data_IF_832014606926
#
_entry.id   IF_832014606926
#
_cell.length_a   1.000
_cell.length_b   1.000
_cell.length_c   1.000
_cell.angle_alpha   90.00
_cell.angle_beta   90.00
_cell.angle_gamma   90.00
#
_symmetry.space_group_name_H-M   'P 1'
#
loop_
_entity.id
_entity.type
_entity.pdbx_description
1 polymer ?
#
# COMPACT_ATOMS: atom_id res chain seq x y z
N UNK A 1 12.53 0.07 22.63
CA UNK A 1 11.77 -1.68 23.18
C UNK A 1 11.61 -1.81 21.64
N UNK A 2 11.87 -3.03 21.46
CA UNK A 2 11.40 -4.21 20.23
C UNK A 2 9.96 -4.57 20.77
N UNK A 3 9.03 -3.87 19.61
CA UNK A 3 7.36 -4.95 20.30
C UNK A 3 7.41 -5.84 19.55
N UNK A 4 6.95 -6.71 20.59
CA UNK A 4 7.30 -8.16 20.53
C UNK A 4 5.85 -8.15 19.67
N UNK A 5 6.28 -9.20 18.42
CA UNK A 5 5.08 -9.61 17.59
C UNK A 5 3.23 -10.08 17.77
N UNK A 6 2.25 -9.14 17.25
CA UNK A 6 1.21 -10.06 17.73
C UNK A 6 0.70 -10.35 16.62
N UNK A 7 0.42 -11.57 16.76
CA UNK A 7 0.34 -12.34 15.35
C UNK A 7 -1.69 -12.41 15.12
N UNK A 8 -2.32 -12.29 14.28
CA UNK A 8 -3.70 -12.43 13.57
C UNK A 8 -4.14 -13.25 14.25
N UNK A 9 -5.37 -13.50 14.30
CA UNK A 9 -6.25 -14.97 15.00
C UNK A 9 -6.25 -15.50 13.67
N UNK A 10 -5.98 -15.19 12.33
CA UNK A 10 -5.78 -16.39 11.09
C UNK A 10 -4.41 -17.15 11.50
N UNK A 11 -3.34 -16.23 11.73
CA UNK A 11 -2.17 -16.83 11.70
C UNK A 11 -1.89 -17.88 13.09
N UNK A 12 -2.72 -17.78 14.24
CA UNK A 12 -2.66 -18.53 15.24
C UNK A 12 -3.33 -19.40 15.15
N UNK A 13 -4.61 -19.21 14.61
CA UNK A 13 -5.09 -20.86 14.04
C UNK A 13 -4.55 -21.69 12.97
N UNK A 14 -3.89 -21.09 11.95
CA UNK A 14 -3.11 -22.01 11.42
C UNK A 14 -1.86 -22.43 12.32
N UNK A 15 -1.35 -21.54 13.02
CA UNK A 15 -0.20 -22.60 14.29
C UNK A 15 -0.74 -23.46 14.80
N UNK A 16 -2.07 -23.45 15.33
CA UNK A 16 -2.80 -24.14 15.90
C UNK A 16 -3.17 -25.62 15.43
N UNK A 17 -3.53 -25.28 14.28
CA UNK A 17 -3.97 -26.50 13.00
C UNK A 17 -2.67 -27.46 13.04
N UNK A 18 -1.47 -26.79 12.94
CA UNK A 18 -0.33 -27.73 12.15
C UNK A 18 -0.02 -27.82 13.47
N UNK A 19 0.27 -27.31 14.67
CA UNK A 19 0.82 -27.97 15.70
C UNK A 19 -0.17 -29.33 16.37
N UNK A 20 -1.40 -29.39 15.77
CA UNK A 20 -2.45 -30.46 16.28
C UNK A 20 -2.03 -31.24 15.33
N UNK A 21 -1.95 -31.24 13.89
CA UNK A 21 -1.98 -32.09 12.86
C UNK A 21 -0.69 -32.82 13.34
N UNK A 22 0.22 -32.22 13.75
CA UNK A 22 2.22 -32.82 14.24
C UNK A 22 1.31 -34.05 15.38
N UNK A 23 1.07 -32.94 16.56
CA UNK A 23 0.29 -34.21 17.62
C UNK A 23 -0.34 -35.85 17.12
N UNK A 24 -1.06 -35.19 15.96
CA UNK A 24 -2.04 -36.43 15.41
C UNK A 24 -1.73 -37.66 14.61
N UNK A 25 -0.08 -37.05 14.37
CA UNK A 25 0.49 -38.07 13.63
C UNK A 25 1.04 -39.41 14.47
N UNK A 26 1.04 -39.07 15.62
CA UNK A 26 1.26 -40.24 16.65
C UNK A 26 -0.07 -41.06 17.37
N UNK A 27 -1.52 -40.83 16.23
CA UNK A 27 -2.32 -41.16 16.48
C UNK A 27 -2.76 -42.25 15.20
N UNK A 28 -3.47 -43.15 15.12
CA UNK A 28 -4.34 -44.11 13.96
C UNK A 28 -5.09 -42.92 13.56
N UNK A 29 -5.04 -41.52 13.31
CA UNK A 29 -5.93 -40.57 12.89
C UNK A 29 -5.84 -41.17 11.22
N UNK A 30 -6.99 -40.68 10.61
CA UNK A 30 -6.44 -40.97 8.91
C UNK A 30 -5.82 -39.75 8.63
N UNK A 31 -4.63 -40.12 7.79
CA UNK A 31 -3.51 -38.92 7.68
C UNK A 31 -4.28 -38.28 6.34
N UNK A 32 -5.15 -38.22 5.17
CA UNK A 32 -5.77 -37.77 4.60
C UNK A 32 -6.65 -36.93 4.65
N UNK A 33 -7.40 -36.58 5.98
CA UNK A 33 -7.77 -35.80 6.43
C UNK A 33 -6.70 -34.39 7.34
N UNK A 34 -5.77 -35.30 7.47
CA UNK A 34 -5.25 -34.05 8.31
C UNK A 34 -3.95 -33.69 6.83
N UNK A 35 -3.72 -34.11 5.94
CA UNK A 35 -2.88 -33.56 4.74
C UNK A 35 -3.92 -32.64 4.00
N UNK A 36 -5.16 -32.86 4.19
CA UNK A 36 -6.76 -32.09 3.68
C UNK A 36 -6.68 -30.95 4.19
N UNK A 37 -6.45 -30.47 5.22
CA UNK A 37 -6.67 -29.68 6.68
C UNK A 37 -5.40 -29.12 6.16
N UNK A 38 -4.49 -29.52 5.89
CA UNK A 38 -2.78 -28.42 6.16
C UNK A 38 -3.04 -27.70 4.68
N UNK A 39 -3.36 -28.48 3.81
CA UNK A 39 -3.21 -27.90 2.52
C UNK A 39 -4.65 -27.04 2.13
N UNK A 40 -5.55 -26.90 2.74
CA UNK A 40 -6.85 -25.91 2.85
C UNK A 40 -6.35 -24.70 3.76
N UNK A 41 -5.75 -25.01 5.06
CA UNK A 41 -5.14 -23.89 5.51
C UNK A 41 -3.80 -22.80 4.51
N UNK A 42 -3.25 -23.88 3.77
CA UNK A 42 -1.84 -23.20 3.13
C UNK A 42 -2.75 -22.65 1.77
N UNK A 43 -3.92 -22.63 1.07
CA UNK A 43 -5.10 -22.44 0.21
C UNK A 43 -5.47 -21.20 0.81
N UNK A 44 -5.85 -20.78 1.88
CA UNK A 44 -6.89 -19.74 2.52
C UNK A 44 -5.60 -18.48 2.86
N UNK A 45 -4.36 -19.24 3.09
CA UNK A 45 -2.98 -18.05 3.66
C UNK A 45 -2.71 -17.56 2.03
N UNK A 46 -2.83 -18.41 1.09
CA UNK A 46 -2.05 -18.10 -0.01
C UNK A 46 -4.01 -16.67 -0.44
N UNK A 47 -4.59 -17.86 -0.61
CA UNK A 47 -5.88 -16.48 -1.26
C UNK A 47 -6.01 -15.37 -0.35
N UNK A 48 -5.51 -15.31 1.11
CA UNK A 48 -5.09 -13.90 1.70
C UNK A 48 -4.06 -12.92 1.58
N UNK A 49 -3.23 -13.84 1.21
CA UNK A 49 -1.74 -12.87 0.55
C UNK A 49 -2.15 -12.20 -0.91
N UNK A 50 -2.88 -13.23 -1.85
CA UNK A 50 -3.38 -12.41 -2.65
C UNK A 50 -4.17 -11.54 -2.70
N UNK A 51 -5.39 -11.03 -1.91
CA UNK A 51 -6.40 -10.03 -1.69
C UNK A 51 -5.33 -9.14 -1.24
N UNK A 52 -5.23 -7.73 -1.31
CA UNK A 52 -4.68 -6.41 -1.13
C UNK A 52 -5.50 -5.99 -0.03
N UNK A 53 -6.25 -6.33 0.35
CA UNK A 53 -7.62 -5.58 1.49
C UNK A 53 -7.93 -6.61 3.08
N UNK A 54 -7.11 -8.06 2.68
CA UNK A 54 -7.47 -9.08 3.46
C UNK A 54 -6.72 -8.29 4.62
N UNK A 55 -7.47 -9.14 6.44
CA UNK A 55 -6.75 -8.70 7.69
C UNK A 55 -6.16 -10.10 8.34
N UNK A 56 -6.13 -11.00 7.32
CA UNK A 56 -6.11 -12.17 8.08
C UNK A 56 -4.54 -12.61 8.48
N UNK A 57 -3.89 -11.90 7.50
CA UNK A 57 -2.20 -12.00 7.78
C UNK A 57 -2.13 -11.29 8.22
N UNK A 58 -2.52 -9.87 9.00
CA UNK A 58 -2.13 -9.08 10.36
C UNK A 58 -2.59 -7.73 10.00
N UNK A 59 -2.59 -6.95 10.03
CA UNK A 59 -3.16 -5.51 10.46
C UNK A 59 -2.92 -4.66 9.01
N UNK A 60 -3.93 -4.01 8.82
CA UNK A 60 -3.77 -3.30 7.30
C UNK A 60 -4.78 -2.12 7.29
N UNK A 61 -4.80 -1.18 7.07
CA UNK A 61 -4.90 0.28 7.19
C UNK A 61 -5.88 -0.05 5.46
N UNK A 62 -7.31 0.04 5.38
CA UNK A 62 -8.00 0.27 4.61
C UNK A 62 -8.76 1.38 4.23
N UNK A 63 -9.35 1.78 5.61
CA UNK A 63 -9.74 3.39 5.33
C UNK A 63 -9.32 3.87 6.38
N UNK A 64 -9.46 5.66 6.48
CA UNK A 64 -8.57 6.46 7.37
C UNK A 64 -9.92 6.07 8.30
N UNK A 65 -9.47 6.65 9.40
CA UNK A 65 -9.97 6.75 10.74
C UNK A 65 -11.28 7.04 10.61
N UNK A 66 -12.42 6.78 11.67
CA UNK A 66 -13.60 7.68 11.66
C UNK A 66 -13.62 8.83 11.57
N UNK A 67 -12.70 9.64 12.58
CA UNK A 67 -13.07 11.09 13.05
C UNK A 67 -12.47 11.50 11.16
N UNK A 68 -11.94 11.08 10.54
CA UNK A 68 -11.13 11.34 9.11
C UNK A 68 -13.58 11.99 8.61
N UNK A 69 -13.94 10.79 8.72
CA UNK A 69 -15.07 10.47 7.96
C UNK A 69 -16.10 12.20 8.50
N UNK A 70 -15.81 12.40 10.06
CA UNK A 70 -16.54 13.52 10.43
C UNK A 70 -16.10 14.71 9.29
N UNK A 71 -14.54 15.29 9.05
CA UNK A 71 -14.39 15.92 8.67
C UNK A 71 -14.19 15.80 7.00
N UNK A 72 -14.73 14.98 6.40
CA UNK A 72 -14.70 14.28 5.12
C UNK A 72 -13.39 14.30 4.38
N UNK A 73 -12.67 13.75 5.19
CA UNK A 73 -11.28 13.56 4.37
C UNK A 73 -11.62 12.16 3.26
N UNK A 74 -10.47 12.31 2.62
CA UNK A 74 -9.89 10.79 1.50
C UNK A 74 -8.88 11.15 1.25
N UNK A 75 -8.06 9.94 1.86
CA UNK A 75 -6.96 9.98 1.04
C UNK A 75 -6.01 9.66 -0.04
N UNK A 76 -5.30 10.66 -0.75
CA UNK A 76 -5.04 10.19 -1.80
C UNK A 76 -3.17 9.69 -2.05
N UNK A 77 -3.20 8.73 -2.73
CA UNK A 77 -2.12 7.98 -2.84
C UNK A 77 -1.83 7.34 -3.69
N UNK A 78 0.22 7.43 -3.85
CA UNK A 78 0.26 7.76 -5.34
C UNK A 78 1.58 6.77 -5.07
N UNK A 79 1.78 5.96 -6.04
CA UNK A 79 2.74 4.68 -5.91
C UNK A 79 3.51 4.63 -7.25
N UNK A 80 4.85 4.51 -6.87
CA UNK A 80 5.79 3.63 -7.38
C UNK A 80 7.07 4.90 -7.87
N UNK A 81 6.31 6.19 -7.56
CA UNK A 81 7.47 7.51 -7.53
C UNK A 81 9.10 7.38 -7.00
N UNK A 82 9.32 8.37 -6.98
CA UNK A 82 8.91 9.97 -7.84
C UNK A 82 9.60 9.34 -9.30
N UNK A 83 8.75 9.49 -9.93
CA UNK A 83 9.34 9.28 -11.63
C UNK A 83 9.59 11.35 -12.11
N UNK A 84 10.90 11.26 -12.69
CA UNK A 84 11.04 12.65 -12.65
C UNK A 84 9.98 13.58 -14.25
N UNK A 85 9.58 12.68 -14.70
CA UNK A 85 8.66 12.69 -15.93
C UNK A 85 7.15 13.18 -15.80
N UNK A 86 6.89 12.34 -14.89
CA UNK A 86 5.64 12.66 -13.95
C UNK A 86 5.33 12.94 -12.75
N UNK A 87 6.01 12.98 -11.76
CA UNK A 87 5.51 13.62 -10.23
C UNK A 87 5.53 15.38 -10.28
N UNK A 88 6.65 15.77 -11.39
CA UNK A 88 6.18 17.53 -10.80
C UNK A 88 4.97 18.04 -11.61
N UNK A 89 4.14 16.85 -12.77
CA UNK A 89 3.35 17.62 -12.69
C UNK A 89 2.02 17.13 -12.29
N UNK A 90 2.50 15.86 -11.32
CA UNK A 90 1.12 15.31 -10.38
C UNK A 90 1.18 16.75 -9.20
N UNK A 91 2.50 16.64 -8.92
CA UNK A 91 2.62 18.14 -7.58
C UNK A 91 1.86 19.25 -7.69
N UNK A 92 1.89 19.50 -9.03
CA UNK A 92 1.54 21.23 -9.37
C UNK A 92 -0.07 20.94 -9.41
N UNK A 93 -0.58 19.73 -9.88
CA UNK A 93 -1.99 19.66 -9.81
C UNK A 93 -2.38 19.22 -8.68
N UNK A 94 -1.71 19.10 -7.86
CA UNK A 94 -2.41 18.64 -6.12
C UNK A 94 -2.33 20.52 -5.40
N UNK A 95 -1.28 20.53 -5.93
CA UNK A 95 -1.05 22.43 -5.00
C UNK A 95 -2.52 23.03 -5.67
N UNK A 96 -2.68 22.89 -7.13
CA UNK A 96 -3.75 23.89 -7.92
C UNK A 96 -5.25 23.22 -7.63
N UNK A 97 -5.33 22.08 -6.82
CA UNK A 97 -6.11 21.30 -6.61
C UNK A 97 -6.92 21.44 -4.34
N UNK A 98 -5.30 22.11 -3.79
CA UNK A 98 -5.60 22.35 -2.67
C UNK A 98 -5.46 20.86 -2.20
N UNK A 99 -5.20 20.10 -2.58
CA UNK A 99 -4.96 18.68 -1.98
C UNK A 99 -3.51 18.58 -1.51
N UNK A 100 -3.40 17.80 -0.85
CA UNK A 100 -2.13 16.48 -0.15
C UNK A 100 -2.12 15.50 -0.11
N UNK A 101 -1.08 14.48 -0.64
CA UNK A 101 -1.22 13.40 -0.89
C UNK A 101 -0.23 12.34 -0.04
N UNK A 102 -0.04 11.62 -0.25
CA UNK A 102 0.84 10.25 0.47
C UNK A 102 1.62 9.59 -0.72
N UNK A 103 2.83 9.75 -1.08
CA UNK A 103 3.97 8.96 -2.05
C UNK A 103 4.43 7.78 -1.31
N UNK A 104 3.85 6.51 -1.82
CA UNK A 104 4.58 5.00 -1.49
C UNK A 104 5.99 5.43 -2.37
N UNK A 105 6.94 5.35 -1.91
CA UNK A 105 8.09 5.80 -3.07
C UNK A 105 9.26 4.68 -2.85
N UNK A 106 9.50 4.28 -4.17
CA UNK A 106 10.60 2.98 -4.17
C UNK A 106 11.93 3.81 -3.75
N UNK A 107 12.91 3.21 -2.96
CA UNK A 107 13.70 3.60 -2.53
C UNK A 107 14.83 3.88 -3.48
N UNK A 108 15.35 2.90 -4.14
CA UNK A 108 15.87 3.18 -5.56
C UNK A 108 15.47 4.54 -6.10
N UNK A 109 14.44 4.92 -6.14
CA UNK A 109 13.92 5.97 -6.85
C UNK A 109 14.33 7.38 -6.32
N UNK A 110 14.01 7.01 -5.10
CA UNK A 110 14.33 8.62 -4.34
C UNK A 110 15.46 8.61 -3.95
N UNK A 111 16.68 7.74 -3.87
CA UNK A 111 18.09 7.78 -3.84
C UNK A 111 18.35 8.51 -5.34
N UNK A 112 17.95 7.81 -6.75
CA UNK A 112 18.38 8.46 -7.61
C UNK A 112 17.82 9.97 -7.88
N UNK A 113 16.76 10.38 -7.45
CA UNK A 113 16.12 11.32 -7.62
C UNK A 113 15.77 12.31 -6.15
N UNK A 114 16.85 12.53 -5.51
CA UNK A 114 16.66 13.21 -4.09
C UNK A 114 16.17 14.46 -3.86
N UNK A 115 16.12 15.57 -4.77
CA UNK A 115 15.70 16.63 -4.93
C UNK A 115 14.35 16.50 -5.59
N UNK A 116 14.17 15.63 -6.12
CA UNK A 116 12.23 15.89 -6.49
C UNK A 116 11.73 14.92 -5.25
N UNK A 117 12.37 13.45 -4.50
CA UNK A 117 11.60 13.19 -3.29
C UNK A 117 11.47 14.44 -2.05
N UNK A 118 12.60 15.42 -1.91
CA UNK A 118 12.79 16.63 -0.84
C UNK A 118 11.62 17.54 -1.71
N UNK A 119 11.57 17.94 -2.90
CA UNK A 119 10.33 18.64 -3.25
C UNK A 119 8.67 18.26 -2.89
N UNK A 120 8.39 16.58 -3.04
CA UNK A 120 7.33 16.65 -2.42
C UNK A 120 7.11 16.59 -1.11
N UNK A 121 8.27 16.70 -0.15
CA UNK A 121 7.69 16.79 1.27
C UNK A 121 7.61 17.99 1.29
N UNK A 122 8.46 18.91 0.87
CA UNK A 122 8.38 20.51 0.75
C UNK A 122 6.98 21.03 1.11
N UNK A 123 6.49 20.16 -0.55
CA UNK A 123 4.71 20.86 -1.00
C UNK A 123 3.92 20.64 0.09
N UNK A 124 4.14 19.71 1.16
CA UNK A 124 3.54 19.36 2.75
C UNK A 124 2.95 17.82 1.82
N UNK A 125 3.27 17.51 1.20
CA UNK A 125 3.66 16.04 1.06
C UNK A 125 3.75 14.97 1.63
N UNK A 126 3.39 13.77 2.33
CA UNK A 126 3.94 12.49 2.75
C UNK A 126 4.60 11.64 2.12
N UNK A 127 6.05 11.32 2.09
CA UNK A 127 6.75 9.86 1.33
C UNK A 127 6.84 8.85 2.04
N UNK A 128 6.27 7.80 1.99
CA UNK A 128 5.80 6.46 2.84
C UNK A 128 6.46 5.42 2.24
N UNK A 129 7.09 4.15 2.28
CA UNK A 129 7.68 3.21 1.77
C UNK A 129 7.50 2.03 0.97
N UNK A 130 7.58 1.94 -0.13
CA UNK A 130 7.23 1.10 -1.09
C UNK A 130 8.20 -0.09 -2.02
N UNK A 131 9.12 -0.24 -0.35
CA UNK A 131 10.19 -1.45 -0.48
C UNK A 131 11.33 -0.47 -1.78
N UNK A 132 12.38 -1.21 -1.50
CA UNK A 132 13.59 -0.98 -2.32
C UNK A 132 13.81 -0.55 -3.88
N UNK A 133 13.33 -1.75 -3.82
CA UNK A 133 13.96 -2.20 -5.40
C UNK A 133 12.43 -2.90 -6.39
N UNK A 134 11.14 -2.83 -5.45
CA UNK A 134 10.02 -3.03 -6.05
C UNK A 134 9.86 -4.45 -7.02
N UNK A 135 10.80 -5.36 -6.52
CA UNK A 135 10.84 -6.66 -7.29
C UNK A 135 9.45 -7.65 -7.28
N UNK A 136 9.12 -8.22 -8.92
CA UNK A 136 7.99 -8.95 -8.66
C UNK A 136 7.56 -9.70 -8.20
N UNK A 137 8.46 -10.51 -7.21
CA UNK A 137 8.42 -11.63 -6.46
C UNK A 137 8.49 -11.42 -5.24
N UNK A 138 8.71 -10.01 -4.43
CA UNK A 138 8.32 -9.35 -3.30
C UNK A 138 8.02 -10.60 -2.03
N UNK A 139 6.40 -10.85 -2.68
CA UNK A 139 5.40 -11.49 -1.63
C UNK A 139 6.31 -13.01 -1.79
N UNK A 140 7.15 -13.29 -2.51
CA UNK A 140 7.78 -14.96 -2.35
C UNK A 140 9.25 -14.81 -0.95
N UNK A 141 9.25 -13.37 -0.55
CA UNK A 141 11.08 -13.13 0.14
C UNK A 141 10.60 -13.72 1.53
N UNK A 142 11.70 -14.77 1.47
CA UNK A 142 12.00 -14.59 3.32
C UNK A 142 11.93 -13.55 4.45
N UNK A 143 12.10 -13.91 5.60
CA UNK A 143 12.18 -12.78 6.31
C UNK A 143 13.27 -11.61 6.31
N UNK A 144 14.30 -12.56 6.22
CA UNK A 144 15.61 -11.62 5.78
C UNK A 144 15.91 -10.86 4.96
N UNK A 145 15.25 -10.85 3.89
CA UNK A 145 15.09 -10.24 2.90
C UNK A 145 13.86 -9.53 2.57
N UNK A 146 12.80 -10.00 3.45
CA UNK A 146 11.88 -8.60 3.34
C UNK A 146 12.31 -7.18 4.64
N UNK A 147 13.21 -7.86 5.12
CA UNK A 147 13.94 -6.80 6.08
C UNK A 147 15.02 -5.95 5.65
N UNK A 148 15.73 -6.46 4.92
CA UNK A 148 16.70 -5.96 4.11
C UNK A 148 15.89 -5.33 2.87
N UNK A 149 15.11 -5.58 2.38
CA UNK A 149 14.33 -4.65 1.46
C UNK A 149 13.71 -3.46 1.92
N UNK A 150 13.05 -4.10 2.96
CA UNK A 150 11.72 -2.84 3.68
C UNK A 150 12.77 -1.58 4.42
N UNK A 151 13.88 -2.45 5.15
CA UNK A 151 14.64 -1.41 6.08
C UNK A 151 15.47 -0.62 5.03
N UNK A 152 16.07 -1.07 4.19
CA UNK A 152 16.99 0.01 3.11
C UNK A 152 15.99 1.06 2.41
N UNK A 153 14.63 0.65 2.45
CA UNK A 153 13.74 1.75 1.74
C UNK A 153 13.97 2.89 2.87
N UNK A 154 13.36 2.22 4.07
CA UNK A 154 13.18 3.15 5.41
C UNK A 154 14.74 4.13 4.86
N UNK A 155 16.06 3.30 5.29
CA UNK A 155 17.23 4.38 5.06
C UNK A 155 17.27 5.39 4.32
N UNK A 156 16.72 4.62 3.19
CA UNK A 156 16.85 5.90 1.70
C UNK A 156 16.19 6.84 1.96
N UNK A 157 14.91 6.78 2.46
CA UNK A 157 13.96 8.02 1.85
C UNK A 157 14.26 8.86 3.42
N UNK A 158 14.48 8.35 4.78
CA UNK A 158 14.57 9.10 5.43
C UNK A 158 16.17 9.85 5.50
N UNK A 159 17.39 9.42 4.81
CA UNK A 159 18.37 10.41 4.80
C UNK A 159 18.36 11.48 3.73
N UNK A 160 16.98 10.81 2.75
CA UNK A 160 16.96 11.61 1.60
C UNK A 160 16.16 13.09 2.47
N UNK A 161 14.91 12.87 2.81
CA UNK A 161 14.06 13.24 3.32
C UNK A 161 13.79 14.01 4.81
N UNK A 162 14.45 13.38 5.79
CA UNK A 162 14.84 13.71 7.28
C UNK A 162 13.38 13.57 7.78
N UNK A 163 12.57 12.52 6.81
CA UNK A 163 11.33 11.77 7.51
C UNK A 163 11.06 10.56 7.35
N UNK A 164 11.43 9.54 8.52
CA UNK A 164 10.81 8.15 9.15
C UNK A 164 9.73 7.79 8.41
N UNK A 165 9.75 6.88 7.53
CA UNK A 165 8.82 6.24 7.03
C UNK A 165 7.13 5.61 8.01
N UNK A 166 6.43 6.41 8.21
CA UNK A 166 5.16 5.67 9.51
C UNK A 166 4.36 4.10 8.37
N UNK A 167 4.24 4.27 7.35
CA UNK A 167 3.36 3.44 6.34
C UNK A 167 4.18 2.64 5.67
N UNK A 168 3.91 1.33 5.01
CA UNK A 168 4.18 0.54 4.07
C UNK A 168 3.37 0.23 3.53
N UNK A 169 3.29 0.08 1.89
CA UNK A 169 2.46 -0.54 1.10
C UNK A 169 3.28 -1.70 0.01
N UNK A 170 2.51 -2.49 0.18
CA UNK A 170 3.44 -3.80 -0.34
C UNK A 170 3.13 -3.92 -2.03
N UNK A 171 4.40 -4.27 -2.76
CA UNK A 171 4.55 -4.41 -4.59
C UNK A 171 3.63 -4.87 -5.12
N UNK A 172 2.17 -4.42 -5.81
CA UNK A 172 1.47 -4.85 -6.60
C UNK A 172 -0.01 -5.11 -5.61
N UNK A 173 0.04 -4.98 -4.12
CA UNK A 173 -0.58 -5.37 -2.80
C UNK A 173 -0.16 -6.46 -2.40
N UNK A 174 0.48 -7.26 -2.80
CA UNK A 174 0.56 -8.69 -2.66
C UNK A 174 1.69 -9.27 -1.42
N UNK A 175 0.96 -10.00 -0.52
CA UNK A 175 1.92 -10.37 0.83
C UNK A 175 1.88 -12.00 1.14
N UNK A 176 3.08 -11.86 1.70
CA UNK A 176 2.92 -13.55 2.73
C UNK A 176 2.77 -13.41 4.31
N UNK A 177 2.51 -14.59 4.93
CA UNK A 177 2.03 -14.05 6.32
C UNK A 177 3.59 -13.82 7.00
N UNK A 178 4.86 -14.06 6.56
CA UNK A 178 6.10 -13.38 6.75
C UNK A 178 6.40 -11.45 6.66
N UNK A 179 4.98 -11.49 5.93
CA UNK A 179 5.58 -9.66 6.01
C UNK A 179 4.89 -8.81 7.55
N UNK A 180 3.68 -9.27 8.18
CA UNK A 180 3.53 -8.42 8.95
C UNK A 180 4.79 -8.56 10.45
N UNK A 181 5.13 -9.66 10.55
CA UNK A 181 5.92 -9.36 11.56
C UNK A 181 7.35 -8.28 11.27
N UNK A 182 7.21 -8.47 10.43
CA UNK A 182 8.63 -7.46 9.76
C UNK A 182 8.43 -5.98 10.08
N UNK A 183 6.84 -6.02 9.45
CA UNK A 183 6.19 -4.09 9.63
C UNK A 183 6.21 -3.93 11.13
N UNK A 184 5.98 -4.82 12.17
CA UNK A 184 5.73 -4.39 13.48
C UNK A 184 7.25 -4.55 13.71
N UNK A 185 7.82 -5.17 13.56
CA UNK A 185 9.77 -4.85 14.30
C UNK A 185 10.24 -3.32 13.26
N UNK A 186 9.89 -2.96 12.30
CA UNK A 186 10.01 -1.78 11.73
C UNK A 186 8.98 -0.36 12.43
N UNK A 187 8.09 -0.55 12.80
CA UNK A 187 7.29 -0.06 13.48
C UNK A 187 6.19 0.86 12.24
N UNK A 188 6.21 0.33 11.23
CA UNK A 188 5.20 0.51 9.96
C UNK A 188 4.13 -0.44 10.05
N UNK A 189 3.06 0.59 9.79
CA UNK A 189 1.53 -0.19 9.28
C UNK A 189 1.06 -0.30 7.87
N UNK A 190 0.60 -1.43 7.43
CA UNK A 190 0.61 -1.57 5.91
C UNK A 190 -0.66 -1.12 5.70
N UNK A 191 -0.60 -0.63 4.43
CA UNK A 191 -1.70 0.52 3.85
C UNK A 191 -1.88 -0.27 2.61
N UNK A 192 -3.22 -0.72 2.25
CA UNK A 192 -3.89 -0.65 1.21
C UNK A 192 -5.09 0.49 0.87
N UNK A 193 -6.17 -0.14 0.20
CA UNK A 193 -6.63 1.05 -0.72
C UNK A 193 -8.29 0.48 -0.57
N UNK A 194 -8.93 1.64 -0.70
CA UNK A 194 -10.67 1.39 -1.12
C UNK A 194 -10.84 1.79 -2.56
N UNK A 195 -10.05 2.54 -3.19
CA UNK A 195 -10.80 2.46 -5.31
C UNK A 195 -9.38 2.33 -5.54
N UNK A 196 -9.14 1.87 -6.40
CA UNK A 196 -8.29 1.50 -7.37
C UNK A 196 -8.54 1.75 -8.93
N UNK A 197 -7.86 2.23 -9.66
CA UNK A 197 -8.00 3.00 -10.81
C UNK A 197 -7.61 1.90 -12.15
N UNK A 198 -6.60 1.11 -11.49
CA UNK A 198 -6.03 0.29 -12.56
C UNK A 198 -5.18 0.78 -13.54
N UNK A 199 -4.56 2.02 -13.26
CA UNK A 199 -3.62 3.54 -13.93
C UNK A 199 -2.25 2.37 -14.45
N UNK A 200 -2.06 1.44 -13.94
CA UNK A 200 -1.08 0.70 -14.34
C UNK A 200 -1.25 0.12 -16.04
N UNK A 201 -2.44 -0.40 -16.13
CA UNK A 201 -2.72 -0.85 -17.32
C UNK A 201 -3.69 -0.25 -18.10
N UNK A 202 -4.40 0.24 -17.47
CA UNK A 202 -5.89 0.88 -18.13
C UNK A 202 -5.17 2.59 -18.89
N UNK A 203 -5.51 1.94 -20.17
CA UNK A 203 -5.07 3.77 -20.88
C UNK A 203 -6.12 4.98 -21.26
N UNK A 204 -7.28 4.37 -20.80
CA UNK A 204 -8.36 4.84 -20.65
C UNK A 204 -8.94 6.00 -19.74
N UNK A 205 -8.62 7.09 -19.31
CA UNK A 205 -8.98 7.92 -18.22
C UNK A 205 -10.41 7.95 -18.11
N UNK A 206 -11.26 7.72 -18.72
CA UNK A 206 -12.64 7.68 -18.14
C UNK A 206 -13.00 6.38 -17.04
N UNK A 207 -12.13 5.35 -18.10
CA UNK A 207 -12.65 4.08 -16.83
C UNK A 207 -11.68 3.81 -15.90
N UNK A 208 -10.23 4.76 -15.72
CA UNK A 208 -9.61 5.32 -14.52
C UNK A 208 -10.86 5.58 -13.65
N UNK A 209 -11.41 6.81 -14.47
CA UNK A 209 -12.00 8.01 -13.39
C UNK A 209 -13.68 7.05 -12.70
N UNK A 210 -14.13 6.30 -13.71
CA UNK A 210 -15.42 5.81 -13.12
C UNK A 210 -14.93 4.59 -11.60
N UNK A 211 -13.93 4.20 -11.93
CA UNK A 211 -13.35 3.50 -11.01
C UNK A 211 -13.37 3.38 -9.60
N UNK A 212 -12.45 5.03 -10.08
CA UNK A 212 -11.88 5.17 -8.63
C UNK A 212 -13.04 6.27 -8.14
N UNK A 213 -14.34 7.05 -8.87
CA UNK A 213 -15.44 7.76 -8.04
C UNK A 213 -16.29 7.03 -7.84
N UNK A 214 -16.71 5.86 -8.59
CA UNK A 214 -18.01 5.05 -7.71
C UNK A 214 -17.90 4.68 -6.50
N UNK A 215 -18.99 5.28 -5.66
CA UNK A 215 -19.39 4.96 -4.50
C UNK A 215 -18.46 6.10 -3.90
N UNK A 216 -17.53 6.79 -4.16
CA UNK A 216 -16.68 7.60 -4.10
C UNK A 216 -16.83 8.40 -2.58
N UNK A 217 -16.65 8.07 -1.12
CA UNK A 217 -17.16 8.30 0.06
C UNK A 217 -15.77 9.14 1.12
N UNK A 218 -16.23 9.46 2.13
CA UNK A 218 -15.30 9.91 2.86
C UNK A 218 -14.64 9.02 3.93
N UNK A 219 -13.61 8.70 4.41
CA UNK A 219 -12.32 7.66 4.54
C UNK A 219 -11.97 6.69 3.25
N UNK A 220 -12.11 7.17 2.24
CA UNK A 220 -11.24 6.54 1.23
C UNK A 220 -10.04 6.61 1.07
N UNK A 221 -9.47 5.47 0.76
CA UNK A 221 -8.13 5.42 0.28
C UNK A 221 -7.97 5.17 -1.19
N UNK A 222 -7.62 6.65 -2.07
CA UNK A 222 -7.80 6.13 -3.13
C UNK A 222 -6.29 5.89 -3.62
N UNK A 223 -5.94 4.60 -4.77
CA UNK A 223 -4.64 4.35 -5.12
C UNK A 223 -4.37 5.00 -6.88
N UNK A 224 -3.24 5.34 -7.01
CA UNK A 224 -2.92 5.95 -7.88
C UNK A 224 -1.25 5.50 -8.26
N UNK A 225 -0.53 5.71 -9.49
CA UNK A 225 0.39 5.43 -9.68
C UNK A 225 1.29 7.11 -10.36
N UNK A 226 2.18 7.37 -10.38
CA UNK A 226 2.96 8.44 -11.07
C UNK A 226 4.40 7.86 -11.66
N UNK A 227 4.80 6.58 -10.58
CA UNK A 227 5.52 5.11 -11.56
C UNK A 227 4.75 4.23 -12.21
N UNK A 228 5.53 3.91 -13.37
CA UNK A 228 4.79 3.16 -14.06
C UNK A 228 3.13 2.57 -14.54
N UNK A 229 3.11 4.46 -14.79
CA UNK A 229 1.55 4.63 -14.97
C UNK A 229 1.39 4.32 -16.68
N UNK A 230 0.36 3.83 -16.84
CA UNK A 230 -0.17 3.73 -18.43
C UNK A 230 -0.10 4.69 -18.89
N UNK A 231 0.65 5.30 -20.90
CA UNK A 231 0.12 5.89 -21.46
C UNK A 231 -1.36 5.69 -22.07
N UNK A 232 -1.63 7.30 -22.04
CA UNK A 232 -3.29 6.92 -23.00
C UNK A 232 -3.02 6.82 -24.12
N UNK A 233 -3.79 7.04 -25.04
CA UNK A 233 -3.94 6.89 -26.67
C UNK A 233 -3.03 8.26 -27.05
N UNK A 234 -2.96 9.07 -26.72
CA UNK A 234 -2.23 9.91 -26.83
C UNK A 234 -0.39 10.04 -26.74
N UNK A 235 -0.12 9.28 -25.71
CA UNK A 235 1.31 8.82 -25.35
C UNK A 235 1.58 9.80 -23.47
N UNK A 236 0.47 10.54 -23.34
CA UNK A 236 0.44 11.06 -21.99
C UNK A 236 0.01 9.97 -20.86
N UNK A 237 1.05 10.01 -19.80
CA UNK A 237 0.85 9.42 -18.47
C UNK A 237 -0.79 9.43 -18.20
N UNK A 238 -1.55 8.31 -17.81
CA UNK A 238 -3.08 8.75 -17.99
C UNK A 238 -2.96 9.49 -16.53
N UNK A 239 -2.60 8.79 -15.45
CA UNK A 239 -2.69 9.99 -14.44
C UNK A 239 -3.04 11.71 -14.44
N UNK A 240 -2.03 11.91 -15.24
CA UNK A 240 -2.28 13.02 -15.89
C UNK A 240 -3.68 13.77 -16.12
N UNK A 241 -3.87 12.90 -17.21
CA UNK A 241 -5.13 13.10 -17.52
C UNK A 241 -6.60 12.90 -16.64
N UNK A 242 -6.61 12.02 -15.47
CA UNK A 242 -7.15 11.67 -14.18
C UNK A 242 -7.21 12.27 -13.28
N UNK A 243 -5.69 13.25 -12.40
CA UNK A 243 -6.19 13.89 -11.23
C UNK A 243 -6.32 15.15 -11.27
N UNK A 244 -6.90 16.16 -12.55
CA UNK A 244 -7.42 17.28 -12.52
C UNK A 244 -8.82 16.86 -12.32
N UNK A 245 -9.53 15.83 -13.39
CA UNK A 245 -11.35 15.91 -13.04
C UNK A 245 -11.52 15.18 -11.52
N UNK A 246 -10.44 14.22 -10.72
CA UNK A 246 -10.44 13.55 -9.96
C UNK A 246 -10.51 14.60 -8.49
N UNK A 247 -9.94 15.47 -8.50
CA UNK A 247 -9.29 16.70 -7.91
C UNK A 247 -11.17 17.29 -7.79
N UNK A 248 -11.05 17.93 -8.89
CA UNK A 248 -13.03 18.61 -9.25
C UNK A 248 -13.92 17.66 -8.80
N UNK A 249 -13.64 16.30 -9.10
CA UNK A 249 -14.89 15.27 -8.31
C UNK A 249 -14.50 15.88 -6.78
N UNK A 250 -13.88 15.92 -6.26
CA UNK A 250 -13.57 15.81 -4.82
C UNK A 250 -14.02 17.08 -3.82
N UNK A 251 -14.38 18.16 -4.40
CA UNK A 251 -14.60 19.29 -4.30
C UNK A 251 -15.73 19.50 -4.43
N UNK A 252 -16.44 19.05 -5.61
CA UNK A 252 -17.81 18.85 -5.74
C UNK A 252 -18.85 18.28 -4.77
N UNK A 253 -17.95 16.81 -4.50
CA UNK A 253 -18.56 16.45 -3.29
C UNK A 253 -18.37 16.54 -2.14
N UNK A 254 -17.62 17.87 -2.11
CA UNK A 254 -16.99 18.40 -0.65
C UNK A 254 -16.50 17.32 0.29
N UNK A 255 -15.28 16.81 -0.10
CA UNK A 255 -14.76 15.41 0.05
C UNK A 255 -12.85 16.70 -0.27
N UNK A 256 -12.18 15.94 1.26
CA UNK A 256 -10.94 16.96 1.35
C UNK A 256 -10.05 15.69 0.94
N UNK A 257 -9.15 16.29 0.22
CA UNK A 257 -7.93 15.25 -0.70
C UNK A 257 -6.46 15.76 0.67
N UNK A 258 -6.21 14.23 1.66
CA UNK A 258 -5.10 14.67 2.55
C UNK A 258 -4.36 13.49 2.28
N UNK A 259 -3.13 14.02 2.74
CA UNK A 259 -1.90 12.86 3.13
C UNK A 259 -2.22 11.71 4.28
N UNK A 260 -2.15 10.06 3.84
CA UNK A 260 -2.16 9.71 5.11
C UNK A 260 -2.09 10.23 6.32
N UNK A 261 -0.97 11.10 7.02
CA UNK A 261 -0.20 11.21 8.22
C UNK A 261 -1.18 12.79 8.58
N UNK A 262 -1.68 13.31 7.93
CA UNK A 262 -2.63 14.45 8.31
C UNK A 262 -4.40 13.91 8.12
N UNK A 263 -4.72 12.66 8.41
CA UNK A 263 -5.77 12.15 8.57
C UNK A 263 -6.29 12.48 10.24
N UNK A 264 -7.20 12.84 10.36
CA UNK A 264 -8.26 13.17 11.53
C UNK A 264 -8.18 12.11 12.29
N UNK A 265 -7.97 11.82 13.32
CA UNK A 265 -7.69 10.45 14.73
C UNK A 265 -8.90 10.47 15.62
#
# INVERSE_FOLDING_TARGET
>A
MIRSWKPSLGIKASAALHLGAMAALATPVAWPWLLGGVLANHAVLTAAGLWPRSTLLGRNLRRLPDAAGKVRQVAITIDDGPDPRVTPAVLDMLDAGQARATFFCIGKAVEAHPTLAREIVRRGHSIENHSYAHRHHFSLLGISRLQAEIGRAQQAIADVTGSLPAYFRAPAGLRSPLLDPVLQELDLTLVSWTRRGYDTITRDPAKVLERLQNNLAATDILLLHDGHCAPTSKGLPVVLAVLPTLLQTLHRLNLHGVALRDAAR
#
